data_IF_108428026540
#
_entry.id   IF_108428026540
#
_cell.length_a   1.000
_cell.length_b   1.000
_cell.length_c   1.000
_cell.angle_alpha   90.00
_cell.angle_beta   90.00
_cell.angle_gamma   90.00
#
_symmetry.space_group_name_H-M   'P 1'
#
loop_
_entity.id
_entity.type
_entity.pdbx_description
1 polymer ?
#
# COMPACT_ATOMS: atom_id res chain seq x y z
N UNK A 1 69.74 35.90 -2.54
CA UNK A 1 68.77 35.90 -1.21
C UNK A 1 67.70 36.91 -1.87
N UNK A 2 66.14 35.66 -1.72
CA UNK A 2 65.97 34.63 -1.60
C UNK A 2 65.92 33.91 -2.87
N UNK A 3 66.43 32.73 -3.42
CA UNK A 3 66.30 31.04 -3.29
C UNK A 3 64.79 30.71 -4.08
N UNK A 4 65.24 29.67 -5.40
CA UNK A 4 65.89 28.32 -5.34
C UNK A 4 64.04 27.61 -5.27
N UNK A 5 63.60 26.56 -6.00
CA UNK A 5 65.10 25.72 -6.83
C UNK A 5 64.05 24.67 -7.70
N UNK A 6 65.17 23.78 -8.62
CA UNK A 6 65.44 23.05 -9.41
C UNK A 6 64.42 21.85 -9.69
N UNK A 7 63.55 21.55 -10.32
CA UNK A 7 63.23 19.76 -10.29
C UNK A 7 63.77 19.19 -11.78
N UNK A 8 64.58 18.00 -11.32
CA UNK A 8 65.19 17.26 -12.74
C UNK A 8 64.28 16.21 -13.01
N UNK A 9 64.68 15.25 -14.07
CA UNK A 9 65.05 14.03 -14.47
C UNK A 9 63.79 13.11 -13.91
N UNK A 10 63.46 12.46 -14.91
CA UNK A 10 63.86 11.17 -15.60
C UNK A 10 62.85 10.63 -16.93
N UNK A 11 64.13 9.56 -17.90
CA UNK A 11 63.45 8.86 -18.56
C UNK A 11 62.63 7.62 -18.52
N UNK A 12 62.39 7.14 -19.52
CA UNK A 12 61.74 5.75 -19.59
C UNK A 12 61.15 4.43 -18.86
N UNK A 13 59.62 3.96 -19.35
CA UNK A 13 59.89 2.57 -19.58
C UNK A 13 58.68 2.46 -19.82
N UNK A 14 58.66 1.76 -21.26
CA UNK A 14 57.72 1.10 -22.22
C UNK A 14 57.05 -0.25 -21.70
N UNK A 15 55.46 -0.37 -21.16
CA UNK A 15 55.09 -1.31 -20.83
C UNK A 15 54.09 -1.49 -21.46
N UNK A 16 53.77 -2.37 -22.38
CA UNK A 16 52.28 -2.92 -23.52
C UNK A 16 51.13 -2.65 -22.51
N UNK A 17 50.28 -2.45 -22.57
CA UNK A 17 49.02 -2.41 -21.74
C UNK A 17 48.41 -3.58 -22.94
N UNK A 18 48.17 -4.65 -22.83
CA UNK A 18 46.71 -5.62 -22.93
C UNK A 18 45.24 -5.41 -23.30
N UNK A 19 44.46 -5.11 -23.94
CA UNK A 19 43.38 -4.61 -23.95
C UNK A 19 42.44 -4.92 -22.46
N UNK A 20 42.39 -4.92 -21.79
CA UNK A 20 41.55 -4.76 -21.15
C UNK A 20 40.10 -4.78 -21.45
N UNK A 21 39.18 -6.00 -21.71
CA UNK A 21 37.83 -6.72 -21.57
C UNK A 21 36.80 -5.55 -20.80
N UNK A 22 36.03 -4.48 -21.29
CA UNK A 22 35.30 -3.82 -20.33
C UNK A 22 33.90 -4.69 -20.53
N UNK A 23 34.17 -5.59 -19.18
CA UNK A 23 32.80 -6.19 -18.92
C UNK A 23 31.63 -4.81 -17.97
N UNK A 24 30.57 -4.68 -19.78
CA UNK A 24 29.52 -3.84 -19.28
C UNK A 24 28.93 -4.74 -18.16
N UNK A 25 29.07 -4.21 -17.39
CA UNK A 25 28.10 -4.54 -15.64
C UNK A 25 26.81 -4.36 -16.00
N UNK A 26 25.74 -5.17 -16.70
CA UNK A 26 24.45 -4.94 -16.82
C UNK A 26 24.01 -4.41 -15.85
N UNK A 27 22.69 -3.80 -15.64
CA UNK A 27 22.21 -3.35 -14.93
C UNK A 27 21.40 -4.07 -13.56
N UNK A 28 21.28 -3.80 -12.19
CA UNK A 28 20.81 -5.09 -11.72
C UNK A 28 19.46 -5.17 -11.66
N UNK A 29 19.24 -6.36 -11.96
CA UNK A 29 18.44 -7.41 -11.74
C UNK A 29 17.35 -6.90 -10.97
N UNK A 30 16.17 -6.65 -11.01
CA UNK A 30 14.89 -6.01 -10.31
C UNK A 30 14.66 -7.54 -9.26
N UNK A 31 15.71 -7.44 -8.38
CA UNK A 31 15.56 -9.03 -7.32
C UNK A 31 16.01 -7.80 -5.92
N UNK A 32 16.06 -6.94 -5.70
CA UNK A 32 16.58 -6.64 -4.28
C UNK A 32 15.69 -5.32 -3.49
N UNK A 33 14.51 -5.27 -4.06
CA UNK A 33 13.27 -4.52 -3.58
C UNK A 33 12.27 -6.30 -2.67
N UNK A 34 12.98 -6.26 -1.04
CA UNK A 34 12.40 -7.27 -0.25
C UNK A 34 11.60 -6.50 0.59
N UNK A 35 10.18 -6.05 -0.34
CA UNK A 35 8.94 -5.56 0.57
C UNK A 35 8.52 -6.78 1.30
N UNK A 36 9.53 -5.97 2.93
CA UNK A 36 9.09 -6.74 3.84
C UNK A 36 7.19 -6.70 4.03
N UNK A 37 7.06 -8.30 3.91
CA UNK A 37 5.95 -8.77 3.70
C UNK A 37 5.81 -8.94 4.85
N UNK A 38 4.70 -8.54 5.65
CA UNK A 38 4.37 -8.56 6.91
C UNK A 38 3.31 -9.48 6.44
N UNK A 39 4.04 -10.88 6.92
CA UNK A 39 2.90 -11.85 7.05
C UNK A 39 1.60 -11.64 7.69
N UNK A 40 0.93 -10.31 7.61
CA UNK A 40 0.02 -10.56 8.21
C UNK A 40 -0.99 -11.43 8.04
N UNK A 41 -1.34 -12.26 8.49
CA UNK A 41 -2.66 -13.33 8.87
C UNK A 41 -3.63 -12.56 9.48
N UNK A 42 -4.87 -12.47 9.19
CA UNK A 42 -5.99 -11.49 9.34
C UNK A 42 -5.96 -11.32 10.62
N UNK A 43 -6.07 -9.85 11.02
CA UNK A 43 -6.33 -9.50 12.12
C UNK A 43 -5.47 -9.30 12.65
N UNK A 44 -5.46 -8.62 14.29
CA UNK A 44 -4.27 -8.68 14.91
C UNK A 44 -4.31 -9.75 15.57
N UNK A 45 -3.46 -9.83 16.85
CA UNK A 45 -3.39 -10.87 17.30
C UNK A 45 -4.55 -11.64 18.46
N UNK A 46 -5.23 -12.67 18.61
CA UNK A 46 -6.14 -13.24 19.28
C UNK A 46 -6.21 -13.26 20.94
N UNK A 47 -7.02 -13.04 21.47
CA UNK A 47 -6.76 -12.85 23.03
C UNK A 47 -6.22 -14.38 23.04
N UNK A 48 -6.29 -15.52 22.82
CA UNK A 48 -5.39 -16.77 23.23
C UNK A 48 -4.56 -16.83 22.59
N UNK A 49 -3.74 -16.34 21.53
CA UNK A 49 -2.57 -16.20 21.28
C UNK A 49 -1.12 -16.03 22.12
N UNK A 50 -0.61 -16.56 22.65
CA UNK A 50 0.60 -16.88 23.97
C UNK A 50 1.99 -16.18 23.32
N UNK A 51 1.72 -15.68 24.64
CA UNK A 51 3.52 -14.74 24.82
C UNK A 51 4.19 -15.76 25.61
N UNK A 52 5.48 -15.44 25.10
CA UNK A 52 6.65 -16.42 26.19
C UNK A 52 7.28 -15.52 27.02
N UNK A 53 7.25 -16.15 28.05
CA UNK A 53 7.56 -15.16 29.55
C UNK A 53 8.96 -16.10 30.28
N UNK A 54 9.59 -15.69 30.96
CA UNK A 54 10.42 -16.07 31.58
C UNK A 54 9.92 -17.33 32.20
N UNK A 55 8.94 -16.81 33.27
CA UNK A 55 7.99 -17.85 34.20
C UNK A 55 6.74 -19.04 33.32
N UNK A 56 7.56 -18.23 31.83
CA UNK A 56 6.18 -19.71 31.54
C UNK A 56 5.52 -18.79 30.03
N UNK A 57 4.79 -19.82 29.57
CA UNK A 57 3.74 -19.22 28.59
C UNK A 57 2.75 -18.99 29.05
N UNK A 58 1.48 -17.66 28.63
CA UNK A 58 0.85 -16.68 29.30
C UNK A 58 0.05 -16.27 28.10
N UNK A 59 -1.20 -16.35 28.14
CA UNK A 59 -2.25 -15.57 26.56
C UNK A 59 -2.26 -14.33 26.76
N UNK A 60 -2.31 -13.88 25.69
CA UNK A 60 -1.91 -11.94 25.59
C UNK A 60 -3.01 -11.69 26.46
N UNK A 61 -4.56 -12.17 26.94
CA UNK A 61 -5.45 -11.88 27.50
C UNK A 61 -4.95 -11.42 28.62
N UNK A 62 -4.43 -12.50 29.31
CA UNK A 62 -4.12 -12.46 30.74
C UNK A 62 -2.86 -11.42 31.07
N UNK A 63 -1.81 -11.16 30.23
CA UNK A 63 -1.15 -11.13 30.26
C UNK A 63 -0.98 -9.69 29.74
N UNK A 64 -2.10 -8.82 28.87
CA UNK A 64 -2.90 -7.54 28.60
C UNK A 64 -3.42 -6.72 30.22
N UNK A 65 -4.07 -7.66 30.56
CA UNK A 65 -5.29 -7.82 31.97
C UNK A 65 -3.98 -7.56 33.21
N UNK A 66 -3.29 -8.27 33.06
CA UNK A 66 -1.69 -7.98 34.38
C UNK A 66 -0.83 -6.29 33.86
N UNK A 67 -0.64 -6.51 32.75
CA UNK A 67 -0.29 -4.98 32.59
C UNK A 67 -0.93 -4.17 32.90
N UNK A 68 -2.08 -4.17 32.15
CA UNK A 68 -3.55 -2.86 32.87
C UNK A 68 -3.25 -3.05 34.21
N UNK A 69 -3.20 -3.51 34.63
CA UNK A 69 -3.07 -3.59 36.89
C UNK A 69 -2.09 -3.31 37.08
N UNK A 70 -0.60 -3.40 36.42
CA UNK A 70 0.38 -2.56 36.68
C UNK A 70 0.52 -1.21 36.57
N UNK A 71 -0.38 -1.11 35.31
CA UNK A 71 -0.07 0.34 34.63
C UNK A 71 -1.35 1.29 35.67
N UNK A 72 -2.35 0.76 36.30
CA UNK A 72 -3.29 1.31 36.93
C UNK A 72 -2.21 1.68 38.62
N UNK A 73 -1.97 0.87 39.06
CA UNK A 73 -0.90 0.58 40.60
C UNK A 73 0.46 1.77 40.06
N UNK A 74 1.09 1.57 39.52
CA UNK A 74 2.10 2.77 38.75
C UNK A 74 1.77 4.01 38.45
N UNK A 75 0.45 4.18 38.28
CA UNK A 75 -0.52 5.20 38.26
C UNK A 75 -0.90 5.99 39.53
N UNK A 76 -1.29 5.48 40.42
CA UNK A 76 -1.91 5.54 41.22
C UNK A 76 -0.59 6.02 42.31
N UNK A 77 0.82 5.50 42.08
CA UNK A 77 1.80 5.59 43.23
C UNK A 77 3.03 6.18 42.39
N UNK A 78 1.80 7.34 41.90
CA UNK A 78 3.14 8.25 40.73
C UNK A 78 3.94 8.05 39.96
N UNK A 79 4.15 6.12 40.12
CA UNK A 79 5.18 5.93 39.16
C UNK A 79 5.12 6.01 37.37
N UNK A 80 6.17 5.49 36.60
CA UNK A 80 5.89 5.75 35.83
C UNK A 80 4.98 4.74 34.67
N UNK A 81 4.08 5.31 34.13
CA UNK A 81 3.11 4.67 33.30
C UNK A 81 3.46 3.66 32.37
N UNK A 82 2.93 1.94 32.25
CA UNK A 82 3.46 1.20 31.74
C UNK A 82 2.95 1.30 30.13
N UNK A 83 1.21 1.91 29.87
CA UNK A 83 0.88 2.32 28.38
C UNK A 83 0.96 3.65 28.40
N UNK A 84 1.94 4.10 27.59
CA UNK A 84 2.64 5.25 26.92
C UNK A 84 1.00 6.21 26.26
N UNK A 85 0.91 7.37 26.47
CA UNK A 85 -0.10 8.10 25.32
C UNK A 85 0.74 8.21 23.98
N UNK A 86 -0.05 7.87 22.67
CA UNK A 86 0.80 8.14 21.74
C UNK A 86 -0.32 8.78 20.71
N UNK A 87 -0.11 9.61 19.73
CA UNK A 87 -0.90 10.07 18.79
C UNK A 87 -0.17 9.78 17.57
N UNK A 88 -1.42 9.47 16.78
CA UNK A 88 -1.50 9.03 15.36
C UNK A 88 -1.98 9.98 14.34
N UNK A 89 -1.29 10.64 13.22
CA UNK A 89 -2.24 11.20 11.98
C UNK A 89 -2.72 10.38 11.10
N UNK A 90 -4.20 10.29 10.61
CA UNK A 90 -4.31 9.45 9.82
C UNK A 90 -5.44 9.73 8.79
N UNK A 91 -5.09 10.04 7.64
CA UNK A 91 -5.85 10.51 6.31
C UNK A 91 -6.80 12.18 7.10
N UNK A 92 -5.64 12.80 8.12
CA UNK A 92 -6.12 14.30 8.23
C UNK A 92 -6.49 14.49 9.79
N UNK A 93 -7.10 13.10 10.24
CA UNK A 93 -7.38 13.18 11.38
C UNK A 93 -6.22 12.97 12.48
N UNK A 94 -6.04 13.56 13.75
CA UNK A 94 -5.40 13.00 15.14
C UNK A 94 -6.33 12.02 15.51
N UNK A 95 -5.27 10.75 15.99
CA UNK A 95 -5.94 9.81 16.61
C UNK A 95 -5.48 9.51 18.02
N UNK A 96 -5.95 9.55 19.43
CA UNK A 96 -4.93 9.01 20.67
C UNK A 96 -4.99 7.61 20.79
N UNK A 97 -4.48 7.26 21.30
CA UNK A 97 -3.87 5.57 21.72
C UNK A 97 -3.54 5.55 23.08
N UNK A 98 -3.04 4.36 24.05
CA UNK A 98 -2.56 4.43 24.93
C UNK A 98 -2.22 3.17 24.68
N UNK A 99 -0.78 2.87 24.23
CA UNK A 99 -0.18 1.62 24.04
C UNK A 99 0.83 1.90 24.97
N UNK A 100 1.39 0.27 24.56
CA UNK A 100 2.20 -0.57 25.34
C UNK A 100 3.05 -1.49 23.63
N UNK A 101 4.38 -1.30 24.08
CA UNK A 101 5.13 -1.48 23.51
C UNK A 101 6.94 -1.88 24.16
N UNK A 102 6.99 -3.21 23.27
CA UNK A 102 8.07 -3.90 23.80
C UNK A 102 8.24 -5.20 22.68
N UNK A 103 9.68 -5.71 23.06
CA UNK A 103 10.14 -7.03 22.11
C UNK A 103 9.52 -8.37 23.15
N UNK A 104 8.99 -9.30 22.72
CA UNK A 104 8.64 -10.49 23.23
C UNK A 104 8.98 -11.61 22.02
N UNK A 105 8.81 -12.90 22.91
CA UNK A 105 9.15 -14.08 22.14
C UNK A 105 7.27 -14.53 21.79
N UNK A 106 6.74 -14.37 20.87
CA UNK A 106 5.41 -14.42 20.48
C UNK A 106 5.66 -16.01 20.23
N UNK A 107 4.64 -17.26 20.74
CA UNK A 107 4.10 -18.23 20.04
C UNK A 107 4.20 -18.58 18.87
N UNK A 108 4.70 -19.26 18.00
CA UNK A 108 4.33 -19.27 16.80
C UNK A 108 5.09 -18.45 15.83
N UNK A 109 5.55 -17.38 16.15
CA UNK A 109 6.07 -16.44 15.37
C UNK A 109 7.50 -15.61 15.80
N UNK A 110 7.94 -16.38 16.90
CA UNK A 110 9.50 -15.73 17.20
C UNK A 110 9.60 -14.43 18.16
N UNK A 111 10.59 -13.53 17.89
CA UNK A 111 10.96 -12.45 18.84
C UNK A 111 10.16 -11.43 17.65
N UNK A 112 9.30 -11.00 18.33
CA UNK A 112 8.45 -9.94 17.70
C UNK A 112 8.09 -8.55 18.41
N UNK A 113 8.06 -7.76 17.76
CA UNK A 113 7.94 -6.25 18.76
C UNK A 113 6.42 -6.22 19.05
N UNK A 114 5.95 -6.45 20.46
CA UNK A 114 4.24 -6.37 20.59
C UNK A 114 3.79 -5.27 20.92
N UNK A 115 2.97 -4.80 19.86
CA UNK A 115 2.54 -3.64 20.51
C UNK A 115 0.61 -3.70 21.07
N UNK A 116 0.01 -3.19 21.99
CA UNK A 116 -0.83 -2.94 22.53
C UNK A 116 -1.65 -1.80 22.78
N UNK A 117 -2.98 -1.56 22.31
CA UNK A 117 -3.40 -0.34 22.07
C UNK A 117 -4.95 -0.16 22.72
N UNK A 118 -5.22 0.58 23.71
CA UNK A 118 -5.77 0.59 23.88
C UNK A 118 -6.57 1.99 23.44
N UNK A 119 -7.56 2.53 23.10
CA UNK A 119 -8.62 3.89 22.85
C UNK A 119 -9.19 4.68 23.71
N UNK A 120 -9.54 4.47 25.14
CA UNK A 120 -9.74 5.07 26.40
C UNK A 120 -8.71 5.27 27.28
N UNK A 121 -7.95 6.09 27.85
CA UNK A 121 -7.21 6.41 28.53
C UNK A 121 -7.16 5.51 30.28
N UNK A 122 -8.09 5.08 30.40
CA UNK A 122 -8.38 4.59 31.36
C UNK A 122 -8.61 2.99 31.36
N UNK A 123 -8.01 2.63 29.85
CA UNK A 123 -8.12 1.03 29.24
C UNK A 123 -8.68 0.22 29.74
N UNK A 124 -10.31 1.52 29.49
CA UNK A 124 -11.98 0.15 29.83
C UNK A 124 -12.15 -0.42 29.03
N UNK A 125 -11.40 -0.08 27.38
CA UNK A 125 -11.61 -0.83 26.28
C UNK A 125 -11.28 -2.46 26.29
N UNK A 126 -11.61 -3.09 25.20
CA UNK A 126 -10.86 -4.41 24.68
C UNK A 126 -9.41 -3.86 23.94
N UNK A 127 -8.39 -4.28 24.12
CA UNK A 127 -7.32 -3.96 23.92
C UNK A 127 -6.96 -4.66 22.79
N UNK A 128 -6.06 -4.01 21.80
CA UNK A 128 -5.92 -4.51 20.35
C UNK A 128 -4.77 -4.84 20.27
N UNK A 129 -3.97 -5.78 19.85
CA UNK A 129 -3.06 -6.68 19.60
C UNK A 129 -1.89 -6.24 18.21
N UNK A 130 -0.84 -5.92 18.01
CA UNK A 130 -0.34 -6.04 16.73
C UNK A 130 1.12 -6.43 17.06
N UNK A 131 1.92 -7.01 16.25
CA UNK A 131 3.05 -7.61 16.18
C UNK A 131 3.81 -7.05 14.71
N UNK A 132 5.01 -6.26 15.11
CA UNK A 132 5.79 -6.52 14.02
C UNK A 132 7.62 -7.04 14.01
N UNK A 133 7.77 -7.46 12.80
CA UNK A 133 9.14 -7.73 12.75
C UNK A 133 10.75 -6.94 13.17
N UNK A 134 9.61 -5.99 12.79
CA UNK A 134 10.94 -4.38 12.83
C UNK A 134 11.42 -4.22 14.67
N UNK A 135 11.87 -4.47 15.41
CA UNK A 135 11.71 -5.02 16.77
C UNK A 135 12.56 -3.53 16.90
N UNK A 136 12.96 -2.56 16.26
CA UNK A 136 13.10 -0.96 16.80
C UNK A 136 12.01 -0.26 16.76
N UNK A 137 11.04 -0.74 15.98
CA UNK A 137 10.11 0.08 15.71
C UNK A 137 9.48 0.25 16.91
N UNK A 138 8.43 2.05 17.28
CA UNK A 138 7.99 2.76 18.42
C UNK A 138 5.63 1.94 18.18
N UNK A 139 5.53 2.23 18.98
CA UNK A 139 4.37 2.27 19.05
C UNK A 139 3.41 2.72 18.03
N UNK A 140 3.20 4.38 17.58
CA UNK A 140 2.74 5.11 17.00
C UNK A 140 3.44 5.07 15.52
N UNK A 141 4.53 4.60 15.34
CA UNK A 141 4.85 3.83 13.75
C UNK A 141 4.46 2.59 13.40
N UNK A 142 4.18 1.42 14.23
CA UNK A 142 3.62 0.36 14.13
C UNK A 142 2.01 0.50 13.98
N UNK A 143 1.79 1.20 14.90
CA UNK A 143 -0.16 1.69 14.74
C UNK A 143 -0.48 2.15 13.61
N UNK A 144 0.24 3.16 13.09
CA UNK A 144 0.01 4.35 12.16
C UNK A 144 0.02 3.18 10.57
N UNK A 145 0.76 2.37 10.26
CA UNK A 145 1.12 1.49 9.84
C UNK A 145 -0.25 0.72 9.63
N UNK A 146 -0.56 -0.25 10.59
CA UNK A 146 -1.56 -0.94 10.63
C UNK A 146 -2.89 -0.33 10.13
N UNK A 147 -3.18 1.13 10.17
CA UNK A 147 -4.12 1.98 9.95
C UNK A 147 -4.06 1.78 8.55
N UNK A 148 -3.55 1.69 7.76
CA UNK A 148 -3.23 1.39 6.32
C UNK A 148 -3.73 0.08 5.38
N UNK A 149 -3.74 -0.85 6.22
CA UNK A 149 -4.11 -2.16 5.83
C UNK A 149 -5.96 -2.01 5.28
N UNK A 150 -6.44 -1.13 6.01
CA UNK A 150 -8.38 -0.52 5.37
C UNK A 150 -8.35 -0.74 3.95
N UNK A 151 -7.85 -0.02 3.50
CA UNK A 151 -7.43 0.01 2.03
C UNK A 151 -7.63 -1.12 0.92
N UNK A 152 -6.99 -2.42 1.48
CA UNK A 152 -7.25 -3.38 0.60
C UNK A 152 -8.89 -4.07 1.07
N UNK A 153 -9.09 -4.13 2.38
CA UNK A 153 -10.68 -4.36 2.06
C UNK A 153 -11.73 -3.43 1.11
N UNK A 154 -11.71 -2.17 1.19
CA UNK A 154 -12.08 -0.98 0.48
C UNK A 154 -12.18 -1.17 -0.88
N UNK A 155 -10.83 -1.74 -1.21
CA UNK A 155 -10.21 -2.57 -2.90
C UNK A 155 -11.19 -3.80 -2.90
N UNK A 156 -11.33 -4.55 -2.04
CA UNK A 156 -11.83 -5.72 -2.57
C UNK A 156 -13.89 -5.70 -2.31
N UNK A 157 -14.40 -4.48 -1.59
CA UNK A 157 -15.39 -4.09 -1.82
C UNK A 157 -15.76 -3.52 -2.71
N UNK A 158 -15.03 -2.44 -3.34
CA UNK A 158 -15.32 -1.69 -4.56
C UNK A 158 -14.98 -1.91 -5.63
N UNK A 159 -14.13 -3.01 -6.03
CA UNK A 159 -13.53 -4.09 -6.67
C UNK A 159 -14.60 -4.69 -7.12
N UNK A 160 -15.51 -5.02 -6.66
CA UNK A 160 -16.67 -6.26 -7.13
C UNK A 160 -17.24 -5.48 -8.46
N UNK A 161 -18.14 -4.48 -7.67
CA UNK A 161 -18.87 -3.57 -8.87
C UNK A 161 -17.52 -3.84 -10.10
N UNK A 162 -16.32 -3.75 -10.14
CA UNK A 162 -15.62 -3.64 -11.30
C UNK A 162 -15.28 -4.88 -11.92
N UNK A 163 -16.08 -5.82 -11.32
CA UNK A 163 -16.09 -7.28 -12.02
C UNK A 163 -15.49 -8.03 -11.37
N UNK A 164 -14.64 -7.78 -10.45
CA UNK A 164 -13.55 -8.53 -9.65
C UNK A 164 -14.39 -10.71 -9.17
N UNK A 165 -15.50 -10.41 -8.72
CA UNK A 165 -15.97 -11.79 -8.84
C UNK A 165 -17.16 -11.98 -9.83
N UNK A 166 -17.21 -11.43 -11.08
CA UNK A 166 -17.76 -11.43 -12.09
C UNK A 166 -17.20 -12.88 -13.27
N UNK A 167 -16.59 -12.94 -13.30
CA UNK A 167 -15.56 -13.67 -13.96
C UNK A 167 -16.32 -15.46 -14.03
N UNK A 168 -16.78 -15.17 -15.48
CA UNK A 168 -17.56 -16.36 -15.72
C UNK A 168 -16.50 -17.90 -16.68
N UNK A 169 -15.26 -17.70 -16.39
CA UNK A 169 -14.24 -18.67 -17.22
C UNK A 169 -13.85 -19.34 -16.47
N UNK A 170 -13.85 -21.03 -16.88
CA UNK A 170 -12.96 -21.77 -16.22
C UNK A 170 -11.64 -22.15 -15.94
N UNK A 171 -11.08 -21.30 -16.76
CA UNK A 171 -9.50 -21.11 -17.21
C UNK A 171 -8.71 -20.49 -16.13
N UNK A 172 -8.12 -21.05 -15.23
CA UNK A 172 -7.32 -20.11 -14.80
C UNK A 172 -6.50 -19.05 -14.75
N UNK A 173 -5.89 -19.58 -16.30
CA UNK A 173 -5.12 -18.34 -16.63
C UNK A 173 -5.86 -17.27 -17.18
N UNK A 174 -7.17 -17.30 -17.71
CA UNK A 174 -7.94 -17.18 -18.17
C UNK A 174 -8.81 -16.14 -16.63
N UNK A 175 -8.75 -16.59 -15.84
CA UNK A 175 -9.23 -15.87 -14.42
C UNK A 175 -8.11 -15.07 -13.90
N UNK A 176 -7.07 -15.30 -14.00
CA UNK A 176 -6.03 -14.48 -13.15
C UNK A 176 -5.73 -13.45 -14.02
N UNK A 177 -5.86 -13.52 -15.33
CA UNK A 177 -5.82 -12.49 -16.65
C UNK A 177 -7.00 -11.24 -16.41
N UNK A 178 -8.01 -11.90 -16.01
CA UNK A 178 -9.22 -11.24 -16.04
C UNK A 178 -9.28 -10.21 -14.16
N UNK A 179 -8.79 -11.07 -13.21
CA UNK A 179 -8.46 -10.26 -12.21
C UNK A 179 -7.10 -9.27 -12.04
N UNK A 180 -6.37 -9.45 -12.68
CA UNK A 180 -5.34 -8.46 -12.94
C UNK A 180 -5.67 -7.44 -13.46
N UNK A 181 -6.27 -7.93 -14.90
CA UNK A 181 -7.32 -6.47 -15.74
C UNK A 181 -8.28 -5.38 -14.86
N UNK A 182 -8.71 -5.88 -13.82
CA UNK A 182 -9.75 -5.57 -12.71
C UNK A 182 -9.50 -4.59 -11.83
N UNK A 183 -7.88 -5.16 -11.11
CA UNK A 183 -7.30 -4.50 -10.27
C UNK A 183 -6.24 -3.35 -11.29
N UNK A 184 -5.78 -3.22 -12.35
CA UNK A 184 -5.57 -2.15 -13.22
C UNK A 184 -6.72 -1.14 -13.32
N UNK A 185 -7.73 -1.23 -13.48
CA UNK A 185 -9.27 -0.57 -13.95
C UNK A 185 -9.28 0.16 -12.94
N UNK A 186 -9.09 -0.36 -11.67
CA UNK A 186 -9.53 0.20 -10.58
C UNK A 186 -8.77 1.16 -10.06
N UNK A 187 -7.17 0.57 -10.02
CA UNK A 187 -6.33 1.75 -9.65
C UNK A 187 -6.26 3.14 -10.41
N UNK A 188 -6.50 2.62 -12.18
CA UNK A 188 -6.84 3.65 -13.16
C UNK A 188 -7.85 4.94 -12.57
N UNK A 189 -9.26 4.42 -12.01
CA UNK A 189 -10.40 5.19 -11.46
C UNK A 189 -9.90 5.69 -9.95
N UNK A 190 -8.99 4.77 -9.35
CA UNK A 190 -8.35 5.79 -8.46
C UNK A 190 -7.54 6.72 -8.22
N UNK A 191 -6.51 6.64 -9.50
CA UNK A 191 -5.56 7.80 -9.30
C UNK A 191 -6.35 9.14 -10.10
N UNK A 192 -7.21 8.78 -11.76
CA UNK A 192 -7.95 9.47 -12.00
C UNK A 192 -8.43 10.51 -10.78
N UNK A 193 -9.20 9.87 -10.25
CA UNK A 193 -9.74 11.20 -9.29
C UNK A 193 -8.65 12.32 -8.10
N UNK A 194 -7.35 11.83 -8.82
CA UNK A 194 -6.18 12.78 -8.11
C UNK A 194 -5.74 13.54 -9.19
N UNK A 195 -6.01 13.55 -10.30
CA UNK A 195 -5.61 14.55 -11.71
C UNK A 195 -6.76 15.61 -11.90
N UNK A 196 -6.31 16.79 -11.57
CA UNK A 196 -6.95 17.50 -11.80
C UNK A 196 -7.43 18.47 -13.02
N UNK A 197 -6.28 18.15 -14.06
CA UNK A 197 -6.77 19.05 -15.55
C UNK A 197 -7.79 17.33 -16.06
N UNK A 198 -7.59 16.46 -15.41
CA UNK A 198 -8.55 15.22 -16.15
C UNK A 198 -9.78 15.56 -15.49
N UNK A 199 -9.76 15.74 -13.91
CA UNK A 199 -10.96 16.41 -14.11
C UNK A 199 -11.79 16.88 -14.28
N UNK A 200 -11.36 18.97 -14.12
CA UNK A 200 -11.79 19.67 -14.87
C UNK A 200 -12.01 19.69 -15.96
N UNK A 201 -11.44 18.61 -17.26
CA UNK A 201 -11.63 18.54 -18.35
C UNK A 201 -13.24 17.52 -18.41
N UNK A 202 -13.43 16.72 -17.52
CA UNK A 202 -15.03 15.73 -17.81
C UNK A 202 -16.07 16.71 -17.11
N UNK A 203 -15.30 17.08 -16.47
CA UNK A 203 -16.88 17.94 -15.79
C UNK A 203 -17.18 18.92 -16.86
N UNK A 204 -16.41 19.82 -17.44
CA UNK A 204 -16.52 20.71 -18.81
C UNK A 204 -17.40 20.10 -19.70
N UNK A 205 -16.76 18.78 -20.38
CA UNK A 205 -17.43 18.04 -21.29
C UNK A 205 -18.57 17.42 -21.08
N UNK A 206 -19.07 16.81 -19.79
CA UNK A 206 -20.09 15.98 -19.61
C UNK A 206 -21.25 16.81 -18.64
N UNK A 207 -20.78 18.25 -18.21
CA UNK A 207 -21.50 18.92 -17.69
C UNK A 207 -22.15 18.42 -16.69
N UNK A 208 -21.29 17.64 -15.95
CA UNK A 208 -21.46 17.18 -14.13
C UNK A 208 -20.42 17.56 -13.16
N UNK A 209 -20.59 17.43 -12.15
CA UNK A 209 -19.90 18.05 -10.82
C UNK A 209 -19.54 16.50 -10.38
N UNK A 210 -17.96 16.34 -10.63
CA UNK A 210 -17.41 14.96 -10.69
C UNK A 210 -17.12 15.12 -8.64
N UNK A 211 -17.78 14.10 -7.82
CA UNK A 211 -17.75 13.68 -6.34
C UNK A 211 -16.67 12.81 -6.68
N UNK A 212 -15.92 12.72 -5.52
CA UNK A 212 -14.62 11.54 -5.72
C UNK A 212 -14.37 10.45 -5.43
N UNK A 213 -15.99 9.95 -5.10
CA UNK A 213 -16.53 8.50 -4.85
C UNK A 213 -15.70 7.64 -6.72
N UNK A 214 -15.42 6.58 -6.27
CA UNK A 214 -15.00 5.58 -7.63
C UNK A 214 -16.49 5.24 -8.20
N UNK A 215 -17.33 5.02 -7.78
CA UNK A 215 -18.82 4.57 -8.68
C UNK A 215 -19.47 6.01 -9.77
N UNK A 216 -19.35 7.37 -8.74
CA UNK A 216 -18.80 8.41 -9.49
C UNK A 216 -18.47 8.38 -11.01
N UNK A 217 -16.73 8.36 -10.94
CA UNK A 217 -15.91 8.38 -11.87
C UNK A 217 -16.02 7.16 -13.21
N UNK A 218 -16.11 6.09 -12.35
CA UNK A 218 -16.66 5.03 -13.38
C UNK A 218 -17.96 5.67 -14.43
N UNK A 219 -18.58 6.02 -13.69
CA UNK A 219 -19.96 6.68 -14.41
C UNK A 219 -19.60 7.82 -15.03
N UNK A 220 -18.43 8.49 -14.60
CA UNK A 220 -18.16 9.50 -15.98
C UNK A 220 -17.52 9.27 -17.02
N UNK A 221 -16.89 8.37 -16.81
CA UNK A 221 -15.64 7.43 -17.66
C UNK A 221 -16.51 6.42 -18.50
N UNK A 222 -17.70 6.01 -18.26
CA UNK A 222 -18.29 5.28 -19.20
C UNK A 222 -19.69 6.28 -19.86
N UNK A 223 -20.20 7.37 -19.62
CA UNK A 223 -20.26 8.57 -19.85
C UNK A 223 -19.78 8.96 -21.22
N UNK A 224 -18.05 9.35 -20.43
CA UNK A 224 -17.40 9.69 -21.57
C UNK A 224 -16.80 9.23 -23.03
N UNK A 225 -16.66 7.77 -22.74
CA UNK A 225 -16.87 6.52 -23.82
C UNK A 225 -18.41 6.35 -24.50
N UNK A 226 -19.13 6.90 -24.65
CA UNK A 226 -20.28 6.76 -25.35
C UNK A 226 -20.34 8.67 -25.69
N UNK A 227 -19.95 9.73 -25.13
CA UNK A 227 -20.04 10.58 -25.97
C UNK A 227 -18.83 10.69 -27.10
N UNK A 228 -17.74 10.17 -26.82
CA UNK A 228 -16.83 9.77 -27.88
C UNK A 228 -17.23 8.88 -28.32
N UNK A 229 -17.67 7.81 -28.78
CA UNK A 229 -18.82 7.00 -29.13
C UNK A 229 -19.43 7.72 -30.00
N UNK A 230 -20.46 8.57 -29.64
CA UNK A 230 -21.80 9.47 -30.76
C UNK A 230 -21.00 10.33 -31.50
N UNK A 231 -19.86 11.19 -31.14
CA UNK A 231 -19.05 11.98 -31.62
C UNK A 231 -18.43 10.74 -32.75
N UNK A 232 -18.04 10.12 -33.04
CA UNK A 232 -17.36 8.98 -33.85
C UNK A 232 -18.53 8.74 -35.01
N UNK A 233 -19.71 8.56 -34.56
CA UNK A 233 -20.34 8.30 -35.63
C UNK A 233 -21.01 9.66 -36.40
N UNK A 234 -21.01 10.20 -35.41
CA UNK A 234 -21.70 11.74 -36.45
C UNK A 234 -20.34 12.61 -37.03
N UNK A 235 -19.36 12.23 -36.65
CA UNK A 235 -18.37 12.81 -38.03
C UNK A 235 -18.30 11.70 -39.06
N UNK A 236 -18.50 10.13 -38.90
CA UNK A 236 -18.15 9.58 -40.25
C UNK A 236 -19.54 9.60 -40.67
N UNK A 237 -20.96 9.57 -40.30
CA UNK A 237 -21.74 10.01 -40.92
C UNK A 237 -21.74 11.82 -41.78
N UNK A 238 -21.19 12.41 -40.94
CA UNK A 238 -21.27 14.34 -41.67
C UNK A 238 -20.48 14.14 -43.15
N UNK A 239 -19.74 13.17 -42.74
CA UNK A 239 -18.37 12.75 -43.98
C UNK A 239 -19.39 11.91 -45.15
N UNK A 240 -20.26 11.45 -45.21
CA UNK A 240 -21.31 10.57 -46.16
C UNK A 240 -21.22 9.25 -46.34
N UNK A 241 -20.85 8.11 -44.77
CA UNK A 241 -20.27 7.57 -44.55
C UNK A 241 -21.47 6.83 -44.07
N UNK A 242 -22.28 5.59 -44.81
CA UNK A 242 -23.20 4.76 -44.40
C UNK A 242 -22.96 4.58 -42.65
N UNK A 243 -23.49 4.15 -41.89
CA UNK A 243 -23.49 3.69 -40.60
C UNK A 243 -22.85 2.26 -40.30
N UNK A 244 -23.26 1.28 -41.75
CA UNK A 244 -22.78 -0.01 -41.27
C UNK A 244 -21.32 -0.04 -41.85
N UNK A 245 -20.69 1.07 -42.42
CA UNK A 245 -19.67 1.27 -42.50
C UNK A 245 -18.57 2.15 -41.16
N UNK A 246 -18.91 3.01 -41.19
CA UNK A 246 -18.62 3.43 -39.76
C UNK A 246 -18.25 2.60 -38.26
N UNK A 247 -19.63 1.76 -37.73
CA UNK A 247 -19.57 0.95 -37.13
C UNK A 247 -18.61 -0.56 -37.24
N UNK A 248 -18.43 -0.64 -38.17
CA UNK A 248 -17.59 -2.05 -39.12
C UNK A 248 -16.34 -2.59 -38.01
N UNK A 249 -15.92 -1.17 -37.96
CA UNK A 249 -14.27 -1.96 -37.43
C UNK A 249 -14.64 -2.14 -35.87
N UNK A 250 -15.61 -1.64 -35.04
CA UNK A 250 -16.16 -1.85 -33.91
C UNK A 250 -16.67 -2.90 -33.47
N UNK A 251 -17.42 -3.86 -34.62
CA UNK A 251 -18.73 -5.41 -34.40
C UNK A 251 -17.22 -6.00 -35.23
N UNK A 252 -15.90 -5.85 -35.77
CA UNK A 252 -15.39 -6.58 -35.76
C UNK A 252 -14.41 -6.82 -34.88
N UNK A 253 -14.51 -5.78 -34.43
CA UNK A 253 -13.44 -6.55 -32.49
C UNK A 253 -14.18 -7.09 -31.54
N UNK A 254 -15.16 -6.17 -31.29
CA UNK A 254 -16.32 -7.23 -30.53
C UNK A 254 -16.71 -8.51 -30.63
N UNK A 255 -16.76 -9.11 -32.11
CA UNK A 255 -17.44 -9.88 -32.44
C UNK A 255 -16.14 -10.96 -33.12
N UNK A 256 -15.12 -10.95 -32.91
CA UNK A 256 -13.79 -11.49 -32.66
C UNK A 256 -13.42 -11.83 -31.72
N UNK A 257 -13.71 -12.01 -30.32
CA UNK A 257 -14.27 -12.57 -29.21
C UNK A 257 -14.43 -13.98 -29.41
#
# INVERSE_FOLDING_TARGET
>A
MPLRRSAPSCRLLKTAVEPSRTVVSAPPTAETARYSFVKVRNLGLADGDKVTLKSGQETLKDFASRLKQEHLQAVADGGKAVFQRITITYKGEQETYYSYCQTHNIHGFGKQRLVINHRKADLADNPVFFISNRLAWQAAGITRIQRHRWPVEVYHEEGKAEGLDQYQLRDFSAIQRHVALVAVVYSLLRTAQHDPDLCDQLQRQLEITLDGSVAFWRRAAQAQSLWCLGLFISAGLTQGQPLAQVMAPLVRAICRA
#
